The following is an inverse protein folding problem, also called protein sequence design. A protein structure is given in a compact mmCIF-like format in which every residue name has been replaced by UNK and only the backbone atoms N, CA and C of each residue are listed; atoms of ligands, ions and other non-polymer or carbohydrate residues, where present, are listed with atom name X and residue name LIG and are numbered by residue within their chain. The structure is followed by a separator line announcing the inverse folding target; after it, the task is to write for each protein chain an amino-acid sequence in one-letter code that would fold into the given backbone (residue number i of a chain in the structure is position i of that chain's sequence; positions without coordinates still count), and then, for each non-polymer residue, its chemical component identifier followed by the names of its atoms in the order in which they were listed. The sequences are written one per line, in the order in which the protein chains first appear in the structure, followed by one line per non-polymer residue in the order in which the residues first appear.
data_IF_203613474745
#
_entry.id   IF_203613474745
#
_cell.length_a   1.000
_cell.length_b   1.000
_cell.length_c   1.000
_cell.angle_alpha   90.00
_cell.angle_beta   90.00
_cell.angle_gamma   90.00
#
_symmetry.space_group_name_H-M   'P 1'
#
loop_
_entity.id
_entity.type
_entity.pdbx_description
1 polymer ?
#
# COMPACT_ATOMS: atom_id res chain seq x y z
N UNK A 1 26.46 -38.22 -11.04
CA UNK A 1 27.02 -37.52 -10.01
C UNK A 1 25.69 -36.54 -9.71
N UNK A 2 24.93 -36.53 -8.60
CA UNK A 2 23.90 -35.74 -8.40
C UNK A 2 24.29 -34.57 -7.45
N UNK A 3 24.07 -33.26 -8.01
CA UNK A 3 24.53 -32.10 -7.44
C UNK A 3 23.74 -31.83 -6.03
N UNK A 4 24.23 -32.00 -5.14
CA UNK A 4 22.94 -31.70 -3.92
C UNK A 4 23.45 -30.19 -3.58
N UNK A 5 22.24 -29.01 -3.99
CA UNK A 5 22.30 -27.52 -3.75
C UNK A 5 22.13 -27.97 -2.19
N UNK A 6 23.33 -27.17 -1.65
CA UNK A 6 22.71 -26.60 0.01
C UNK A 6 21.91 -25.35 0.16
N UNK A 7 20.83 -25.55 1.12
CA UNK A 7 19.62 -24.82 1.51
C UNK A 7 20.47 -23.61 1.55
N UNK A 8 20.36 -21.95 1.49
CA UNK A 8 21.18 -20.94 2.04
C UNK A 8 19.89 -20.44 3.10
N UNK A 9 19.47 -21.20 4.35
CA UNK A 9 18.75 -20.40 5.21
C UNK A 9 20.39 -19.90 6.71
N UNK A 10 20.95 -18.82 6.04
CA UNK A 10 21.75 -18.18 7.04
C UNK A 10 21.93 -16.95 6.88
N UNK A 11 21.62 -15.65 6.47
CA UNK A 11 21.67 -14.18 6.79
C UNK A 11 22.97 -13.98 7.87
N UNK A 12 24.54 -14.52 7.50
CA UNK A 12 25.28 -13.75 8.85
C UNK A 12 25.52 -12.30 7.96
N UNK A 13 24.99 -11.07 9.15
CA UNK A 13 25.34 -9.84 9.02
C UNK A 13 26.26 -9.45 9.12
N UNK A 14 27.36 -9.32 8.44
CA UNK A 14 29.26 -8.82 8.30
C UNK A 14 28.69 -7.38 8.53
N UNK A 15 28.88 -6.81 9.54
CA UNK A 15 29.34 -5.64 9.82
C UNK A 15 30.27 -5.10 9.91
N UNK A 16 31.63 -4.45 9.02
CA UNK A 16 32.53 -3.64 9.02
C UNK A 16 32.63 -2.86 10.19
N UNK A 17 32.69 -2.63 11.16
CA UNK A 17 33.10 -1.82 12.11
C UNK A 17 33.76 -2.21 13.00
N UNK A 18 35.31 -1.23 12.66
CA UNK A 18 36.79 -1.53 13.71
C UNK A 18 36.33 -1.85 15.28
N UNK A 19 37.22 -2.74 15.82
CA UNK A 19 37.29 -2.76 17.09
C UNK A 19 36.66 -2.28 17.95
N UNK A 20 35.81 -2.42 19.42
CA UNK A 20 36.23 -3.90 20.44
C UNK A 20 34.50 -3.80 20.92
N UNK A 21 34.39 -5.04 21.35
CA UNK A 21 33.66 -6.14 22.24
C UNK A 21 32.46 -6.61 21.76
N UNK A 22 32.79 -7.60 21.04
CA UNK A 22 31.23 -8.63 20.76
C UNK A 22 30.64 -9.45 22.00
N UNK A 23 29.15 -8.93 22.31
CA UNK A 23 28.11 -9.63 22.45
C UNK A 23 27.18 -9.73 20.74
N UNK A 24 27.53 -11.35 20.72
CA UNK A 24 26.73 -11.85 19.60
C UNK A 24 25.03 -11.94 19.90
N UNK A 25 24.16 -10.81 19.59
CA UNK A 25 23.04 -10.90 19.89
C UNK A 25 22.55 -11.92 18.43
N UNK A 26 22.48 -12.96 18.99
CA UNK A 26 21.96 -14.04 18.40
C UNK A 26 20.27 -13.83 18.41
N UNK A 27 19.16 -13.81 17.44
CA UNK A 27 17.82 -13.60 17.10
C UNK A 27 17.71 -14.89 16.27
N UNK A 28 16.82 -15.67 17.06
CA UNK A 28 16.53 -17.09 16.53
C UNK A 28 15.22 -16.80 15.77
N UNK A 29 15.36 -16.87 14.11
CA UNK A 29 14.05 -16.61 13.66
C UNK A 29 13.04 -17.93 13.32
N UNK A 30 14.53 -18.86 13.67
CA UNK A 30 13.16 -20.27 13.83
C UNK A 30 12.25 -20.96 14.81
N UNK A 31 12.57 -20.16 15.78
CA UNK A 31 11.98 -20.34 17.03
C UNK A 31 9.82 -20.01 16.96
N UNK A 32 9.94 -18.87 15.89
CA UNK A 32 8.42 -18.16 15.71
C UNK A 32 8.04 -19.01 14.85
N UNK A 33 8.36 -19.69 13.55
CA UNK A 33 7.49 -20.71 13.09
C UNK A 33 7.07 -21.54 13.12
N UNK A 34 5.71 -21.94 12.90
CA UNK A 34 5.15 -23.58 13.45
C UNK A 34 5.24 -24.39 12.66
N UNK A 35 5.54 -25.74 13.25
CA UNK A 35 5.57 -26.99 12.44
C UNK A 35 4.11 -27.01 11.14
N UNK A 36 4.88 -26.94 9.66
CA UNK A 36 3.76 -26.87 8.56
C UNK A 36 3.58 -25.65 8.21
N UNK A 37 3.94 -24.44 8.50
CA UNK A 37 4.30 -23.48 7.89
C UNK A 37 4.08 -22.71 6.33
N UNK A 38 4.12 -21.96 5.93
CA UNK A 38 3.83 -21.35 4.90
C UNK A 38 5.03 -21.99 4.13
N UNK A 39 4.46 -22.45 2.93
CA UNK A 39 5.59 -23.01 1.92
C UNK A 39 5.68 -22.15 0.58
N UNK A 40 6.82 -21.59 0.33
CA UNK A 40 7.00 -20.62 -0.49
C UNK A 40 6.77 -21.66 -1.99
N UNK A 41 6.18 -20.85 -3.28
CA UNK A 41 5.91 -21.06 -4.44
C UNK A 41 7.15 -21.67 -5.49
N UNK A 42 7.67 -22.39 -5.97
CA UNK A 42 9.07 -21.94 -6.92
C UNK A 42 8.55 -21.05 -7.82
N UNK A 43 7.11 -21.06 -8.10
CA UNK A 43 6.84 -19.91 -9.31
C UNK A 43 6.10 -19.31 -9.37
N UNK A 44 5.56 -17.97 -9.67
CA UNK A 44 4.24 -16.93 -9.46
C UNK A 44 3.30 -17.72 -10.20
N UNK A 45 2.20 -17.09 -9.77
CA UNK A 45 0.96 -17.41 -11.24
C UNK A 45 0.67 -17.47 -12.31
N UNK A 46 1.58 -16.81 -12.82
CA UNK A 46 1.89 -17.35 -14.40
C UNK A 46 2.76 -18.26 -14.78
N UNK A 47 3.08 -19.11 -13.73
CA UNK A 47 4.36 -20.61 -13.68
C UNK A 47 6.04 -19.70 -14.05
N UNK A 48 5.76 -18.23 -14.07
CA UNK A 48 7.20 -17.76 -14.32
C UNK A 48 7.98 -17.66 -12.97
N UNK A 49 9.19 -17.28 -13.02
CA UNK A 49 10.02 -16.63 -11.70
C UNK A 49 9.20 -15.10 -10.95
N UNK A 50 9.33 -15.12 -9.61
CA UNK A 50 8.82 -14.30 -9.14
C UNK A 50 9.42 -12.92 -9.25
N UNK A 51 8.97 -11.81 -9.63
CA UNK A 51 9.52 -10.27 -10.02
C UNK A 51 10.29 -10.72 -10.99
N UNK A 52 9.64 -11.23 -12.29
CA UNK A 52 10.48 -11.29 -13.48
C UNK A 52 10.34 -10.11 -14.38
N UNK A 53 11.18 -9.21 -14.85
CA UNK A 53 10.82 -7.43 -15.75
C UNK A 53 11.80 -7.71 -16.78
N UNK A 54 12.34 -9.23 -17.03
CA UNK A 54 13.15 -9.08 -17.99
C UNK A 54 12.58 -9.87 -19.04
N UNK A 55 11.57 -10.15 -18.39
CA UNK A 55 11.17 -11.16 -19.89
C UNK A 55 9.91 -10.61 -20.64
N UNK A 56 10.28 -9.91 -21.66
CA UNK A 56 9.48 -8.74 -22.50
C UNK A 56 8.60 -9.63 -23.55
N UNK A 57 8.32 -10.77 -23.12
CA UNK A 57 7.47 -12.11 -23.86
C UNK A 57 5.90 -11.86 -23.83
N UNK A 58 5.43 -10.86 -22.72
CA UNK A 58 3.93 -10.97 -22.38
C UNK A 58 3.26 -9.40 -22.41
N UNK A 59 2.51 -9.32 -22.62
CA UNK A 59 1.43 -7.90 -22.73
C UNK A 59 1.60 -7.06 -20.88
N UNK A 60 1.87 -8.09 -20.07
CA UNK A 60 1.83 -7.70 -18.66
C UNK A 60 3.23 -6.46 -18.86
N UNK A 61 4.45 -7.19 -19.28
CA UNK A 61 5.65 -6.62 -18.73
C UNK A 61 5.84 -5.18 -19.58
N UNK A 62 5.08 -5.01 -20.54
CA UNK A 62 4.73 -3.75 -21.36
C UNK A 62 3.93 -2.54 -20.60
N UNK A 63 2.99 -3.26 -19.89
CA UNK A 63 2.07 -2.42 -18.74
C UNK A 63 2.96 -1.85 -17.82
N UNK A 64 3.56 -3.01 -17.14
CA UNK A 64 4.11 -3.01 -15.58
C UNK A 64 5.63 -1.90 -15.69
N UNK A 65 6.69 -2.19 -17.26
CA UNK A 65 7.57 -1.09 -17.62
C UNK A 65 7.06 0.60 -18.03
N UNK A 66 5.78 0.49 -18.75
CA UNK A 66 5.38 1.81 -18.98
C UNK A 66 5.31 2.41 -17.79
N UNK A 67 4.12 2.04 -16.91
CA UNK A 67 3.65 2.43 -15.59
C UNK A 67 5.24 2.35 -14.21
N UNK A 68 6.29 1.84 -14.90
CA UNK A 68 7.44 2.45 -13.43
C UNK A 68 8.01 3.67 -14.69
N UNK A 69 7.99 3.43 -15.61
CA UNK A 69 8.62 4.33 -17.11
C UNK A 69 7.47 5.78 -16.89
N UNK A 70 6.23 5.82 -16.33
CA UNK A 70 5.54 7.52 -15.80
C UNK A 70 5.90 7.60 -14.81
N UNK A 71 5.67 6.69 -13.82
CA UNK A 71 6.50 6.63 -12.73
C UNK A 71 7.88 7.68 -12.15
N UNK A 72 8.88 6.88 -12.78
CA UNK A 72 9.89 7.27 -12.36
C UNK A 72 10.35 8.79 -13.18
N UNK A 73 9.24 8.99 -14.12
CA UNK A 73 9.82 10.70 -15.21
C UNK A 73 8.81 11.70 -14.22
N UNK A 74 7.74 11.37 -13.33
CA UNK A 74 6.80 12.44 -12.91
C UNK A 74 6.97 12.39 -11.21
N UNK A 75 7.58 11.23 -10.33
CA UNK A 75 7.84 11.30 -9.42
C UNK A 75 8.48 12.16 -8.66
N UNK A 76 8.58 13.77 -8.83
CA UNK A 76 9.39 14.62 -8.17
C UNK A 76 9.10 15.18 -7.19
N UNK A 77 10.22 15.64 -6.34
CA UNK A 77 10.29 16.13 -5.27
C UNK A 77 9.10 17.45 -4.81
N UNK A 78 8.90 17.51 -5.72
CA UNK A 78 7.66 18.87 -5.41
C UNK A 78 6.43 18.23 -5.85
N UNK A 79 6.37 17.09 -6.77
CA UNK A 79 4.94 16.00 -6.95
C UNK A 79 4.52 15.75 -5.45
N UNK A 80 5.74 15.06 -4.52
CA UNK A 80 5.51 14.46 -3.70
C UNK A 80 4.84 15.40 -2.29
N UNK A 81 5.63 16.76 -2.77
CA UNK A 81 4.84 17.10 -1.31
C UNK A 81 4.00 17.87 -1.53
N UNK A 82 3.15 17.76 -2.73
CA UNK A 82 1.78 18.33 -3.09
C UNK A 82 0.72 17.29 -3.06
N UNK A 83 1.15 15.96 -3.18
CA UNK A 83 0.54 15.44 -2.87
C UNK A 83 0.36 14.60 -1.66
N UNK A 84 1.12 14.66 -0.59
CA UNK A 84 1.30 15.15 0.75
C UNK A 84 0.25 15.91 1.44
N UNK A 85 0.49 17.17 0.55
CA UNK A 85 -0.13 17.97 1.45
C UNK A 85 -1.66 18.08 1.31
N UNK A 86 -2.24 17.70 -0.06
CA UNK A 86 -3.99 17.19 -1.00
C UNK A 86 -4.30 15.87 -0.10
N UNK A 87 -3.20 14.72 0.17
CA UNK A 87 -4.05 14.17 0.12
C UNK A 87 -3.97 13.52 2.17
N UNK A 88 -2.86 13.88 2.47
CA UNK A 88 -2.75 14.07 4.08
C UNK A 88 -3.88 15.08 4.93
N UNK A 89 -4.78 15.43 4.33
CA UNK A 89 -5.82 16.38 4.77
C UNK A 89 -7.32 15.20 5.31
N UNK A 90 -6.47 14.25 4.79
CA UNK A 90 -7.95 12.75 4.66
C UNK A 90 -9.25 13.00 4.88
N UNK A 91 -10.13 13.69 3.73
CA UNK A 91 -11.33 14.45 3.63
C UNK A 91 -11.97 13.31 2.77
N UNK A 92 -11.61 12.78 2.13
CA UNK A 92 -12.45 11.80 1.10
C UNK A 92 -13.75 10.96 1.36
N UNK A 93 -13.30 9.88 2.25
CA UNK A 93 -14.49 9.31 2.87
C UNK A 93 -14.27 8.93 4.78
N UNK A 94 -15.48 8.10 5.02
CA UNK A 94 -15.68 7.47 6.23
C UNK A 94 -16.22 6.21 6.19
N UNK A 95 -15.21 5.19 6.28
CA UNK A 95 -15.33 3.68 6.17
C UNK A 95 -14.89 2.82 7.23
N UNK A 96 -15.00 1.50 7.33
CA UNK A 96 -14.48 0.50 8.30
C UNK A 96 -13.02 -0.29 7.34
N UNK A 97 -12.21 -0.53 7.62
CA UNK A 97 -11.84 -1.39 7.13
C UNK A 97 -12.18 -2.16 5.71
N UNK A 98 -13.12 -3.34 6.76
CA UNK A 98 -13.68 -4.12 6.02
C UNK A 98 -14.01 -3.22 4.53
N UNK A 99 -15.05 -2.61 4.88
CA UNK A 99 -15.26 -1.48 3.49
C UNK A 99 -14.97 -0.85 2.52
N UNK A 100 -13.27 -0.75 3.13
CA UNK A 100 -12.33 -0.41 2.36
C UNK A 100 -11.34 -1.87 1.46
N UNK A 101 -11.62 -2.87 2.21
CA UNK A 101 -11.38 -4.17 1.45
C UNK A 101 -12.24 -4.45 0.78
N UNK A 102 -13.49 -4.70 0.39
CA UNK A 102 -14.88 -4.87 -0.31
C UNK A 102 -14.72 -3.63 -1.35
N UNK A 103 -14.30 -2.41 -1.72
CA UNK A 103 -13.82 -1.37 -2.36
C UNK A 103 -12.36 -2.22 -3.41
N UNK A 104 -11.76 -2.31 -3.35
CA UNK A 104 -11.03 -2.99 -4.25
C UNK A 104 -10.69 -4.24 -4.78
N UNK A 105 -12.35 -4.70 -4.80
CA UNK A 105 -12.65 -5.84 -5.40
C UNK A 105 -12.97 -5.25 -6.97
N UNK A 106 -12.46 -4.25 -7.40
CA UNK A 106 -12.83 -3.82 -8.91
C UNK A 106 -11.03 -3.17 -9.36
N UNK A 107 -10.42 -3.40 -8.80
CA UNK A 107 -8.41 -2.71 -8.97
C UNK A 107 -7.66 -3.70 -8.98
N UNK A 108 -7.19 -4.02 -10.12
CA UNK A 108 -5.93 -4.68 -10.58
C UNK A 108 -4.63 -3.87 -10.61
N UNK A 109 -3.71 -4.48 -9.79
CA UNK A 109 -2.39 -3.47 -10.07
C UNK A 109 -1.66 -3.50 -11.21
N UNK A 110 -1.42 -2.39 -12.18
CA UNK A 110 -0.84 -2.24 -13.03
C UNK A 110 1.07 -2.48 -13.21
N UNK A 111 1.27 -2.39 -11.97
CA UNK A 111 2.66 -2.57 -11.42
C UNK A 111 3.34 -4.42 -10.97
N UNK A 112 2.17 -5.31 -11.04
CA UNK A 112 2.79 -6.19 -10.92
C UNK A 112 2.75 -7.55 -11.81
N UNK A 113 4.21 -7.76 -11.71
CA UNK A 113 4.34 -9.13 -12.36
C UNK A 113 3.57 -10.43 -12.27
N UNK A 114 3.40 -10.27 -11.37
CA UNK A 114 3.13 -11.99 -10.68
C UNK A 114 1.64 -11.86 -10.76
N UNK A 115 0.51 -11.42 -10.78
CA UNK A 115 -1.13 -11.60 -10.45
C UNK A 115 -1.52 -10.66 -10.69
N UNK A 116 -2.89 -10.98 -11.52
CA UNK A 116 -3.66 -9.92 -11.94
C UNK A 116 -5.13 -10.52 -11.14
N UNK A 117 -5.18 -10.59 -9.98
CA UNK A 117 -6.38 -10.73 -9.37
C UNK A 117 -7.25 -9.53 -8.59
N UNK A 118 -8.18 -9.31 -8.48
CA UNK A 118 -8.70 -8.60 -7.33
C UNK A 118 -8.26 -8.05 -6.19
N UNK A 119 -7.26 -7.33 -6.32
CA UNK A 119 -6.47 -6.37 -4.97
C UNK A 119 -7.08 -7.01 -3.24
N UNK A 120 -8.25 -7.59 -3.13
CA UNK A 120 -9.06 -7.94 -1.59
C UNK A 120 -8.48 -9.79 -1.80
N UNK A 121 -8.38 -10.04 -2.71
CA UNK A 121 -7.50 -11.49 -2.64
C UNK A 121 -6.50 -11.80 -2.15
N UNK A 122 -5.37 -10.69 -2.86
CA UNK A 122 -3.88 -10.44 -2.60
C UNK A 122 -3.95 -10.19 -0.60
N UNK A 123 -4.94 -9.19 -0.44
CA UNK A 123 -4.82 -8.76 1.29
C UNK A 123 -5.01 -10.09 1.86
N UNK A 124 -6.03 -10.76 1.46
CA UNK A 124 -6.47 -12.10 2.41
C UNK A 124 -5.23 -13.26 2.49
N UNK A 125 -4.52 -13.94 1.40
CA UNK A 125 -3.79 -14.29 0.69
C UNK A 125 -2.67 -14.09 1.92
N UNK A 126 -2.15 -12.72 2.03
CA UNK A 126 -0.81 -12.30 2.24
C UNK A 126 -1.09 -12.48 4.36
N UNK A 127 -2.00 -12.07 4.33
CA UNK A 127 -2.22 -11.98 5.95
C UNK A 127 -2.67 -13.47 6.24
N UNK A 128 -3.29 -14.21 5.40
CA UNK A 128 -3.44 -15.92 5.73
C UNK A 128 -2.45 -16.59 5.92
N UNK A 129 -1.19 -15.94 4.73
CA UNK A 129 -0.11 -16.94 4.95
C UNK A 129 0.73 -16.42 5.71
N UNK A 130 0.87 -15.25 6.73
CA UNK A 130 1.89 -14.36 7.47
C UNK A 130 0.79 -15.36 9.25
N UNK A 131 -0.75 -15.58 9.17
CA UNK A 131 -1.46 -16.26 10.03
C UNK A 131 -1.27 -17.20 10.63
N UNK A 132 -0.48 -18.11 9.17
CA UNK A 132 -0.29 -19.78 9.64
C UNK A 132 1.15 -19.84 9.89
N UNK A 133 1.99 -19.18 9.89
CA UNK A 133 3.45 -19.11 10.24
C UNK A 133 4.06 -18.02 11.44
N UNK A 134 2.63 -17.19 11.95
CA UNK A 134 3.02 -16.44 13.20
C UNK A 134 1.33 -16.23 13.77
N UNK A 135 0.73 -17.10 14.41
CA UNK A 135 -0.42 -17.66 14.73
C UNK A 135 -0.77 -16.78 16.33
N UNK A 136 0.58 -16.05 16.71
CA UNK A 136 0.02 -15.57 17.67
C UNK A 136 0.33 -13.85 17.59
N UNK A 137 0.68 -13.34 15.95
CA UNK A 137 1.16 -12.03 15.96
C UNK A 137 -0.02 -11.34 15.31
N UNK A 138 -1.14 -11.06 16.16
CA UNK A 138 -2.41 -10.65 15.42
C UNK A 138 -2.28 -9.81 14.91
N UNK A 139 -1.43 -8.52 14.95
CA UNK A 139 -0.72 -7.25 14.71
C UNK A 139 -0.38 -7.32 13.35
N UNK A 140 0.83 -8.08 12.90
CA UNK A 140 1.35 -8.23 11.51
C UNK A 140 -0.03 -8.77 10.89
N UNK A 141 -1.14 -9.99 11.28
CA UNK A 141 -2.05 -10.02 10.05
C UNK A 141 -3.05 -8.82 9.73
N UNK A 142 -3.35 -7.97 10.80
CA UNK A 142 -3.84 -6.61 10.44
C UNK A 142 -3.62 -5.76 9.19
N UNK A 143 -1.85 -5.49 9.66
CA UNK A 143 -0.52 -4.93 8.77
C UNK A 143 -0.83 -5.69 7.45
N UNK A 144 -1.14 -6.97 7.53
CA UNK A 144 -1.36 -7.63 6.64
C UNK A 144 -1.86 -7.83 5.68
N UNK A 145 -3.44 -7.26 6.10
CA UNK A 145 -4.89 -6.56 5.96
C UNK A 145 -4.60 -5.69 4.99
N UNK A 146 -3.86 -4.97 5.87
CA UNK A 146 -4.38 -2.72 5.32
C UNK A 146 -3.34 -2.87 4.47
N UNK A 147 -2.19 -3.64 4.39
CA UNK A 147 -0.90 -2.81 3.44
C UNK A 147 -1.07 -2.33 2.25
N UNK A 148 -1.95 -2.70 1.59
CA UNK A 148 -2.68 -2.53 0.28
C UNK A 148 -3.43 -1.54 0.20
N UNK A 149 -4.60 -0.99 1.10
CA UNK A 149 -5.78 -0.33 1.22
C UNK A 149 -5.62 0.89 0.75
N UNK A 150 -4.35 1.62 0.53
CA UNK A 150 -4.06 2.71 -0.10
C UNK A 150 -4.71 2.76 -1.60
N UNK A 151 -4.19 1.72 -2.63
CA UNK A 151 -4.90 1.59 -3.71
C UNK A 151 -6.63 2.29 -3.95
N UNK A 152 -7.26 2.47 -2.98
CA UNK A 152 -8.49 2.84 -3.30
C UNK A 152 -7.79 4.56 -3.54
N UNK A 153 -6.70 4.95 -3.95
CA UNK A 153 -6.47 6.57 -4.32
C UNK A 153 -7.01 6.06 -6.07
N UNK A 154 -7.17 4.85 -6.61
CA UNK A 154 -7.14 4.83 -8.15
C UNK A 154 -8.56 4.54 -8.67
N UNK A 155 -9.38 4.85 -7.48
CA UNK A 155 -11.10 4.91 -7.78
C UNK A 155 -11.48 6.29 -7.55
N UNK A 156 -12.60 6.55 -8.71
CA UNK A 156 -13.06 7.76 -8.68
C UNK A 156 -13.29 8.92 -7.60
N UNK A 157 -13.92 8.21 -6.74
CA UNK A 157 -14.40 9.25 -5.27
C UNK A 157 -13.41 9.05 -4.37
N UNK A 158 -11.74 8.21 -4.81
CA UNK A 158 -11.09 9.11 -3.99
C UNK A 158 -9.72 9.89 -4.93
N UNK A 159 -10.31 10.09 -6.31
CA UNK A 159 -9.33 11.34 -6.88
C UNK A 159 -8.98 10.50 -7.76
N UNK A 160 -9.29 8.98 -8.29
CA UNK A 160 -8.90 8.35 -9.39
C UNK A 160 -7.45 8.89 -9.95
N UNK A 161 -6.21 8.56 -9.23
CA UNK A 161 -5.06 8.61 -9.56
C UNK A 161 -4.42 7.70 -11.00
N UNK A 162 -3.95 8.35 -11.42
CA UNK A 162 -2.95 7.26 -12.33
C UNK A 162 -2.27 6.36 -11.16
N UNK A 163 -2.27 4.70 -12.05
CA UNK A 163 -1.52 4.07 -11.40
C UNK A 163 0.13 4.04 -10.86
N UNK A 164 1.06 4.68 -11.36
CA UNK A 164 2.15 5.65 -11.41
C UNK A 164 2.39 6.16 -10.50
N UNK A 165 0.79 7.06 -9.60
CA UNK A 165 0.73 7.42 -8.37
C UNK A 165 0.23 6.95 -7.25
N UNK A 166 -0.10 5.81 -7.31
CA UNK A 166 -0.42 4.52 -5.93
C UNK A 166 0.45 3.69 -6.35
N UNK A 167 0.56 2.55 -6.97
CA UNK A 167 1.23 1.27 -7.05
C UNK A 167 3.13 0.85 -7.46
N UNK A 168 3.25 0.37 -7.17
CA UNK A 168 4.98 -0.26 -7.80
C UNK A 168 5.90 0.47 -6.83
N UNK A 169 6.92 -0.03 -6.68
CA UNK A 169 7.88 -0.37 -5.62
C UNK A 169 8.12 1.41 -5.92
N UNK A 170 8.55 2.00 -4.45
CA UNK A 170 8.99 3.19 -4.18
C UNK A 170 10.43 3.49 -3.82
N UNK A 171 10.82 5.25 -3.61
CA UNK A 171 11.97 5.10 -4.15
C UNK A 171 12.39 7.04 -2.94
N UNK A 172 13.36 6.96 -2.73
CA UNK A 172 13.04 8.74 -2.12
C UNK A 172 13.11 9.24 -2.85
N UNK A 173 12.38 10.63 -3.03
CA UNK A 173 12.95 11.81 -3.30
C UNK A 173 13.93 13.16 -3.00
N UNK A 174 14.02 13.55 -3.72
CA UNK A 174 15.09 14.65 -3.62
C UNK A 174 16.31 14.44 -3.15
N UNK A 175 16.53 13.52 -3.43
CA UNK A 175 18.12 12.67 -3.35
C UNK A 175 18.45 11.90 -4.79
N UNK A 176 19.88 11.91 -4.99
CA UNK A 176 20.01 10.69 -6.16
C UNK A 176 19.01 9.58 -6.22
N UNK A 177 18.71 9.22 -7.09
CA UNK A 177 18.35 7.75 -7.42
C UNK A 177 19.39 6.98 -7.34
N UNK A 178 19.08 5.91 -6.70
CA UNK A 178 20.07 4.60 -7.06
C UNK A 178 20.25 3.66 -7.65
N UNK A 179 20.88 3.09 -8.49
CA UNK A 179 20.85 1.78 -9.66
C UNK A 179 19.77 1.00 -9.22
N UNK A 180 19.85 0.63 -7.89
CA UNK A 180 19.22 -0.51 -7.66
C UNK A 180 17.58 -0.16 -7.77
N UNK A 181 17.24 1.04 -7.80
CA UNK A 181 15.72 1.05 -8.72
C UNK A 181 15.45 0.35 -9.83
N UNK A 182 14.11 -0.42 -9.91
CA UNK A 182 13.95 -1.32 -11.05
C UNK A 182 13.59 -0.12 -12.52
N UNK A 183 13.92 -0.34 -14.08
CA UNK A 183 14.17 0.40 -14.57
C UNK A 183 14.84 1.87 -14.99
N UNK A 184 15.65 1.50 -13.61
CA UNK A 184 16.84 2.84 -13.31
C UNK A 184 16.97 3.84 -14.68
N UNK A 185 16.91 3.29 -15.56
CA UNK A 185 17.18 4.31 -16.90
C UNK A 185 16.42 5.26 -17.39
N UNK A 186 14.84 4.76 -16.84
CA UNK A 186 14.08 6.11 -17.01
C UNK A 186 14.04 7.23 -16.01
N UNK A 187 14.51 7.25 -15.21
CA UNK A 187 14.98 8.16 -14.16
C UNK A 187 15.67 9.22 -14.77
N UNK A 188 16.31 9.59 -16.27
CA UNK A 188 16.90 10.50 -16.82
C UNK A 188 16.17 11.31 -17.45
N UNK A 189 14.82 10.82 -17.50
CA UNK A 189 13.84 11.73 -17.71
C UNK A 189 13.06 12.36 -17.31
N UNK A 190 13.36 12.32 -15.69
CA UNK A 190 12.75 12.97 -14.42
C UNK A 190 13.66 14.01 -14.20
N UNK A 191 12.93 15.26 -13.97
CA UNK A 191 13.58 16.73 -13.96
C UNK A 191 14.63 16.59 -12.94
N UNK A 192 14.01 16.04 -11.60
CA UNK A 192 15.52 16.24 -10.56
C UNK A 192 16.36 15.16 -10.67
N UNK A 193 16.46 14.50 -11.92
CA UNK A 193 17.86 13.55 -11.70
C UNK A 193 19.08 14.34 -11.87
N UNK A 194 18.87 15.50 -12.98
CA UNK A 194 20.30 16.72 -13.00
C UNK A 194 19.93 17.70 -12.29
N UNK A 195 18.92 17.59 -11.13
CA UNK A 195 18.84 18.48 -10.57
C UNK A 195 19.62 19.07 -9.53
N UNK A 196 21.08 19.83 -9.01
CA UNK A 196 21.68 20.13 -8.37
C UNK A 196 21.35 20.34 -6.75
N UNK A 197 20.31 20.15 -6.42
CA UNK A 197 19.61 20.67 -5.26
C UNK A 197 19.24 18.67 -4.76
N UNK A 198 19.36 18.22 -5.72
CA UNK A 198 19.06 16.38 -5.62
C UNK A 198 19.70 15.48 -5.75
N UNK A 199 20.23 15.82 -6.74
CA UNK A 199 21.18 14.81 -7.73
C UNK A 199 22.53 14.30 -6.45
N UNK A 200 22.65 14.81 -5.85
CA UNK A 200 23.86 14.52 -4.45
C UNK A 200 23.26 13.35 -3.99
N UNK A 201 23.88 12.37 -3.69
CA UNK A 201 23.71 10.90 -2.50
C UNK A 201 22.88 11.65 -1.62
N UNK A 202 22.99 12.52 -0.65
CA UNK A 202 21.68 12.83 0.46
C UNK A 202 20.89 13.67 -0.25
N UNK A 203 21.21 14.14 -1.21
CA UNK A 203 20.24 15.50 -1.91
C UNK A 203 20.02 16.94 -0.74
N UNK A 204 18.41 16.56 -0.38
CA UNK A 204 18.14 17.42 1.17
C UNK A 204 18.49 17.22 2.33
N UNK A 205 18.42 15.64 2.39
CA UNK A 205 18.43 15.04 3.76
C UNK A 205 19.82 14.81 4.42
N UNK A 206 20.03 14.87 5.71
CA UNK A 206 20.97 14.62 6.43
C UNK A 206 20.94 13.00 6.61
N UNK A 207 22.85 13.08 6.79
CA UNK A 207 23.04 11.45 6.94
C UNK A 207 22.45 10.67 8.74
N UNK A 208 21.58 9.62 8.41
CA UNK A 208 21.09 8.99 9.11
C UNK A 208 19.33 9.87 9.78
N UNK A 209 19.29 10.09 8.85
CA UNK A 209 18.01 11.47 9.32
C UNK A 209 16.82 10.43 9.95
N UNK A 210 16.79 9.17 9.47
CA UNK A 210 15.41 8.89 9.51
C UNK A 210 14.67 8.60 8.57
N UNK A 211 14.01 7.16 8.07
CA UNK A 211 13.50 7.50 7.01
C UNK A 211 12.29 8.31 7.06
N UNK A 212 11.72 8.31 8.40
CA UNK A 212 10.19 9.21 8.66
C UNK A 212 10.08 10.45 8.35
N UNK A 213 11.85 10.90 8.09
CA UNK A 213 11.89 12.19 7.52
C UNK A 213 12.39 12.78 6.27
N UNK A 214 12.31 11.45 5.83
CA UNK A 214 12.65 10.92 3.85
C UNK A 214 11.18 10.94 3.22
N UNK A 215 11.23 12.18 2.09
CA UNK A 215 10.00 12.03 1.00
C UNK A 215 10.02 10.98 0.44
N UNK A 216 9.40 9.89 0.24
CA UNK A 216 9.08 9.09 -0.73
C UNK A 216 8.48 9.11 -1.83
N UNK A 217 8.38 8.22 -2.94
CA UNK A 217 7.67 8.82 -3.82
C UNK A 217 6.36 8.26 -3.51
N UNK A 218 5.45 9.01 -3.84
CA UNK A 218 4.09 8.92 -3.31
C UNK A 218 3.06 7.84 -3.66
N UNK A 219 2.37 7.08 -3.09
CA UNK A 219 1.68 5.92 -3.36
C UNK A 219 0.75 5.75 -2.22
N UNK A 220 0.68 4.26 -2.41
CA UNK A 220 -0.41 3.22 -1.03
C UNK A 220 -0.04 3.30 -0.33
N UNK A 221 1.48 2.74 -0.13
CA UNK A 221 2.51 2.74 1.32
C UNK A 221 2.14 4.58 2.03
N UNK A 222 2.27 5.27 1.61
CA UNK A 222 2.73 6.48 2.42
C UNK A 222 1.29 7.29 2.62
N UNK A 223 0.42 7.19 1.29
CA UNK A 223 -1.31 7.27 2.07
C UNK A 223 -1.86 6.43 3.10
N UNK A 224 -1.79 5.09 3.14
CA UNK A 224 -1.80 4.18 4.36
C UNK A 224 -1.33 4.31 5.61
N UNK A 225 0.13 4.61 5.59
CA UNK A 225 0.63 5.02 6.45
C UNK A 225 -0.02 6.73 7.41
N UNK A 226 -0.34 7.73 6.45
CA UNK A 226 -0.88 8.64 6.79
C UNK A 226 -2.45 8.09 7.34
N UNK A 227 -2.99 7.30 6.45
CA UNK A 227 -4.59 7.09 7.34
C UNK A 227 -4.00 6.30 8.81
N UNK A 228 -3.26 5.65 8.94
CA UNK A 228 -2.83 4.84 10.07
C UNK A 228 -2.68 6.10 11.71
N UNK A 229 -1.72 6.72 11.09
CA UNK A 229 -1.48 7.63 12.03
C UNK A 229 -2.08 8.64 12.39
N UNK A 230 -3.07 9.59 11.65
CA UNK A 230 -4.08 10.03 12.05
C UNK A 230 -5.13 9.73 12.28
N UNK A 231 -5.65 8.62 12.58
CA UNK A 231 -6.51 7.44 12.88
C UNK A 231 -6.16 7.23 14.72
N UNK A 232 -4.56 7.40 14.72
CA UNK A 232 -4.32 6.57 16.44
C UNK A 232 -4.19 5.47 16.51
N UNK A 233 -3.65 4.60 15.80
CA UNK A 233 -3.63 2.94 15.47
C UNK A 233 -3.18 2.56 16.35
N UNK A 234 -3.41 1.31 16.99
CA UNK A 234 -2.55 0.73 17.83
C UNK A 234 -1.82 0.00 17.44
N UNK A 235 -1.13 -0.14 16.14
CA UNK A 235 -0.14 -0.93 15.18
C UNK A 235 1.27 -0.36 16.21
N UNK A 236 2.06 -1.23 16.47
CA UNK A 236 3.27 -1.08 16.82
C UNK A 236 4.41 -0.32 15.89
N UNK A 237 5.22 0.05 16.45
CA UNK A 237 6.40 1.01 15.08
C UNK A 237 6.78 0.11 14.21
N UNK A 238 6.88 -1.33 14.43
CA UNK A 238 6.83 -2.17 13.40
C UNK A 238 5.59 -2.79 12.02
N UNK A 239 4.67 -1.86 12.35
CA UNK A 239 3.46 -2.83 11.86
C UNK A 239 3.54 -1.08 10.59
N UNK A 240 3.91 -0.32 11.36
CA UNK A 240 3.92 1.45 10.71
C UNK A 240 4.76 1.38 9.58
N UNK A 241 6.20 0.87 10.04
CA UNK A 241 7.21 0.46 9.47
C UNK A 241 7.05 -0.54 8.18
N UNK A 242 6.12 -1.62 8.33
CA UNK A 242 5.97 -2.37 7.09
C UNK A 242 5.04 -2.08 6.09
N UNK A 243 4.02 -0.94 6.75
CA UNK A 243 3.07 -0.56 5.89
C UNK A 243 3.52 0.68 5.19
N UNK A 244 4.71 1.55 5.56
CA UNK A 244 5.15 2.67 4.67
C UNK A 244 6.18 2.18 3.75
N UNK A 245 7.08 1.00 3.82
CA UNK A 245 7.80 0.66 3.43
C UNK A 245 7.97 -0.39 2.85
N UNK A 246 6.81 -0.98 2.60
CA UNK A 246 6.83 -2.72 1.60
C UNK A 246 6.91 -2.57 0.63
N UNK A 247 6.92 -1.67 -0.42
CA UNK A 247 7.49 -1.24 -1.87
C UNK A 247 8.45 -0.56 -2.12
N UNK A 248 9.38 -0.57 -0.87
CA UNK A 248 10.99 0.05 -0.67
C UNK A 248 11.82 -1.08 -1.12
N UNK A 249 11.71 -2.48 -1.91
CA UNK A 249 12.58 -2.99 -2.71
C UNK A 249 14.17 -2.50 -2.90
N UNK A 250 14.43 -1.22 -3.18
CA UNK A 250 15.79 -0.94 -3.07
C UNK A 250 16.48 -0.92 -1.79
N UNK A 251 15.47 -0.62 -0.67
CA UNK A 251 16.24 -0.74 0.63
C UNK A 251 16.12 -2.75 1.04
N UNK A 252 14.85 -3.12 1.06
CA UNK A 252 14.61 -4.09 2.05
C UNK A 252 15.33 -5.34 1.03
N UNK A 253 15.36 -5.42 -0.08
CA UNK A 253 15.97 -6.21 -1.27
C UNK A 253 17.50 -6.24 -1.53
N UNK A 254 18.16 -4.89 -2.05
CA UNK A 254 19.45 -4.77 -2.26
C UNK A 254 20.23 -3.94 -1.34
N UNK A 255 19.15 -3.49 -0.49
CA UNK A 255 20.17 -2.64 0.76
C UNK A 255 20.79 -1.18 0.53
N UNK A 256 19.90 -0.53 -0.87
CA UNK A 256 20.20 0.93 -1.03
C UNK A 256 19.56 1.78 -0.23
N UNK A 257 19.82 3.03 0.22
CA UNK A 257 19.58 3.89 0.74
C UNK A 257 19.78 4.02 2.32
N UNK A 258 20.22 2.79 3.11
CA UNK A 258 20.81 2.53 4.41
C UNK A 258 21.79 3.82 4.94
N UNK A 259 22.23 4.71 4.34
CA UNK A 259 22.54 6.16 4.94
C UNK A 259 21.77 7.06 5.50
N UNK A 260 20.28 6.64 5.14
CA UNK A 260 19.32 7.98 5.16
C UNK A 260 18.74 7.09 6.97
N UNK A 261 18.87 5.47 7.20
CA UNK A 261 18.14 4.90 8.16
C UNK A 261 18.95 5.63 9.52
N UNK A 262 18.14 5.52 10.49
CA UNK A 262 18.63 5.44 11.55
C UNK A 262 17.98 4.00 12.73
N UNK A 263 18.34 4.12 14.38
CA UNK A 263 18.45 2.96 14.92
C UNK A 263 17.54 2.37 14.65
N UNK A 264 16.20 2.71 15.12
CA UNK A 264 14.64 2.31 14.56
C UNK A 264 14.33 1.68 13.38
N UNK A 265 14.57 2.30 12.40
CA UNK A 265 14.69 2.01 11.34
C UNK A 265 15.29 0.63 10.92
N UNK A 266 16.24 0.52 11.05
CA UNK A 266 17.46 -0.71 10.96
C UNK A 266 16.19 -2.01 12.25
N UNK A 267 15.70 -1.68 13.20
CA UNK A 267 15.37 -2.27 13.99
C UNK A 267 14.08 -3.23 13.60
N UNK A 268 13.30 -2.34 12.95
CA UNK A 268 11.98 -2.60 11.99
C UNK A 268 12.00 -3.10 10.40
N UNK A 269 13.20 -3.07 9.97
CA UNK A 269 13.70 -3.22 8.71
C UNK A 269 13.42 -5.04 9.09
N UNK A 270 13.84 -5.73 9.85
CA UNK A 270 13.51 -7.14 10.08
C UNK A 270 12.04 -7.42 10.07
N UNK A 271 11.26 -6.82 10.19
CA UNK A 271 9.85 -7.17 10.39
C UNK A 271 9.15 -6.81 8.84
N UNK A 272 9.54 -6.14 7.93
CA UNK A 272 9.42 -5.29 6.97
C UNK A 272 9.68 -6.73 5.08
N UNK A 273 10.95 -7.06 6.32
CA UNK A 273 11.57 -8.79 5.96
C UNK A 273 10.75 -9.58 5.64
N UNK A 274 10.28 -10.27 7.04
CA UNK A 274 9.47 -11.05 7.26
C UNK A 274 8.13 -10.72 6.43
N UNK A 275 7.55 -9.72 6.60
CA UNK A 275 6.49 -9.44 5.79
C UNK A 275 6.67 -9.30 4.12
N UNK A 276 7.55 -8.98 3.81
CA UNK A 276 7.54 -9.17 2.56
C UNK A 276 7.78 -10.84 1.79
N UNK A 277 8.22 -11.56 2.55
CA UNK A 277 8.00 -12.84 2.23
C UNK A 277 6.57 -13.37 1.76
N UNK A 278 5.60 -13.22 2.60
CA UNK A 278 4.38 -12.94 2.60
C UNK A 278 3.47 -12.78 1.72
N UNK A 279 3.72 -10.95 1.32
CA UNK A 279 3.23 -10.28 0.36
C UNK A 279 3.56 -10.53 -0.80
N UNK A 280 5.10 -11.13 -1.27
CA UNK A 280 5.04 -11.36 -2.65
C UNK A 280 5.05 -12.98 -2.79
N UNK A 281 5.44 -13.89 -1.57
CA UNK A 281 5.17 -15.52 -2.59
C UNK A 281 3.67 -16.18 -1.96
N UNK A 282 2.97 -15.48 -1.25
CA UNK A 282 1.52 -16.07 -1.25
C UNK A 282 0.52 -15.35 -2.33
N UNK A 283 1.20 -14.86 -3.21
CA UNK A 283 0.13 -14.70 -4.41
C UNK A 283 0.21 -15.66 -5.50
N UNK A 284 -1.17 -16.52 -5.72
CA UNK A 284 -1.78 -17.46 -5.84
C UNK A 284 -2.87 -16.81 -6.55
N UNK A 285 -3.34 -17.81 -7.58
CA UNK A 285 -4.75 -18.38 -8.51
C UNK A 285 -5.66 -18.72 -7.59
N UNK A 286 -5.56 -19.43 -6.30
CA UNK A 286 -6.17 -20.06 -5.64
C UNK A 286 -6.96 -19.20 -4.80
N UNK A 287 -8.57 -18.95 -4.63
CA UNK A 287 -9.34 -17.88 -4.11
C UNK A 287 -8.73 -18.03 -2.49
N UNK A 288 -9.10 -17.05 -1.84
CA UNK A 288 -9.46 -17.41 -0.20
C UNK A 288 -10.74 -17.24 -0.12
N UNK A 289 -11.25 -18.23 1.05
CA UNK A 289 -12.81 -18.42 1.03
C UNK A 289 -12.95 -17.29 2.17
N UNK A 290 -13.92 -16.17 1.21
CA UNK A 290 -13.99 -14.89 2.22
C UNK A 290 -14.55 -15.16 3.55
N UNK A 291 -15.67 -15.62 3.28
CA UNK A 291 -16.71 -15.99 3.83
C UNK A 291 -16.49 -16.71 5.35
N UNK A 292 -15.25 -17.50 5.25
CA UNK A 292 -14.65 -18.73 6.42
C UNK A 292 -14.00 -17.39 7.19
N UNK A 293 -12.96 -16.92 6.42
CA UNK A 293 -11.82 -16.06 6.79
C UNK A 293 -12.49 -14.69 7.67
N UNK A 294 -13.18 -13.92 7.17
CA UNK A 294 -13.93 -12.64 7.61
C UNK A 294 -14.57 -12.60 8.72
N UNK A 295 -14.72 -13.18 9.24
CA UNK A 295 -14.99 -13.39 11.08
C UNK A 295 -13.89 -12.77 11.99
N UNK A 296 -12.92 -13.54 11.44
CA UNK A 296 -11.37 -13.49 12.05
C UNK A 296 -10.92 -12.06 11.98
N UNK A 297 -11.36 -11.94 10.21
CA UNK A 297 -10.48 -10.00 10.60
C UNK A 297 -11.46 -9.21 11.31
N UNK A 298 -12.87 -9.44 10.94
CA UNK A 298 -13.68 -8.59 11.66
C UNK A 298 -12.89 -8.16 13.05
N UNK A 299 -12.97 -9.73 13.37
CA UNK A 299 -12.71 -9.48 15.14
C UNK A 299 -11.68 -8.87 15.49
N UNK A 300 -10.16 -8.96 14.35
CA UNK A 300 -9.20 -8.27 14.74
C UNK A 300 -9.07 -6.75 13.98
N UNK A 301 -10.20 -6.13 13.58
CA UNK A 301 -10.23 -5.05 13.41
C UNK A 301 -11.35 -4.38 14.31
N UNK A 302 -11.92 -5.18 14.92
CA UNK A 302 -12.49 -5.01 16.32
C UNK A 302 -12.08 -4.46 17.38
N UNK A 303 -11.11 -5.47 17.84
CA UNK A 303 -9.85 -5.63 18.93
C UNK A 303 -9.02 -4.06 18.61
N UNK A 304 -8.56 -3.87 16.67
CA UNK A 304 -8.38 -2.87 16.67
C UNK A 304 -9.55 -1.12 16.82
N UNK A 305 -10.41 -1.29 16.87
CA UNK A 305 -12.08 -0.27 17.03
C UNK A 305 -11.96 0.90 17.68
N UNK A 306 -10.96 0.99 18.80
CA UNK A 306 -10.61 1.83 18.99
C UNK A 306 -10.23 3.35 18.13
N UNK A 307 -9.49 2.62 16.91
CA UNK A 307 -8.58 2.90 15.52
C UNK A 307 -10.10 3.31 14.63
N UNK A 308 -11.44 3.85 14.43
CA UNK A 308 -11.83 3.71 13.40
C UNK A 308 -11.03 4.79 12.06
N UNK A 309 -10.33 4.05 11.57
CA UNK A 309 -9.66 4.16 10.08
C UNK A 309 -10.88 5.52 9.81
N UNK A 310 -10.62 7.07 9.89
CA UNK A 310 -11.60 7.63 9.51
C UNK A 310 -10.56 7.90 7.96
N UNK A 311 -11.19 7.91 6.81
CA UNK A 311 -10.62 8.54 5.70
C UNK A 311 -11.26 9.59 5.25
N UNK A 312 -11.64 10.82 6.75
CA UNK A 312 -12.29 11.83 6.63
C UNK A 312 -12.45 12.35 8.03
N UNK A 313 -11.45 13.54 7.87
CA UNK A 313 -11.91 14.71 9.30
C UNK A 313 -13.29 14.58 9.84
N UNK A 314 -14.09 14.24 10.33
CA UNK A 314 -15.16 14.99 11.39
C UNK A 314 -14.76 16.23 11.63
N UNK A 315 -15.30 17.34 10.66
CA UNK A 315 -15.47 18.66 11.38
C UNK A 315 -16.31 19.15 12.50
N UNK A 316 -15.96 18.69 13.52
CA UNK A 316 -16.31 18.80 14.83
C UNK A 316 -15.62 20.20 15.25
N UNK A 317 -15.71 21.23 14.81
CA UNK A 317 -15.27 22.71 15.30
C UNK A 317 -15.67 24.22 14.35
N UNK A 318 -17.49 24.37 14.56
CA UNK A 318 -17.72 25.46 14.47
C UNK A 318 -19.39 25.63 15.03
N UNK A 319 -19.07 25.58 16.61
CA UNK A 319 -20.01 26.18 17.25
C UNK A 319 -19.44 27.14 17.83
N UNK A 320 -18.83 28.32 17.56
CA UNK A 320 -19.05 29.58 18.50
C UNK A 320 -19.81 30.62 17.73
N UNK A 321 -20.77 30.56 19.15
CA UNK A 321 -21.16 31.93 19.59
C UNK A 321 -22.18 32.75 18.56
N UNK A 322 -23.33 33.29 18.40
CA UNK A 322 -24.27 34.17 18.02
C UNK A 322 -25.46 34.64 19.36
N UNK A 323 -24.86 35.29 20.40
CA UNK A 323 -25.31 36.10 21.10
C UNK A 323 -25.61 37.21 20.51
N UNK A 324 -27.15 37.41 20.85
CA UNK A 324 -27.50 38.22 20.67
C UNK A 324 -27.15 39.62 19.68
N UNK A 325 -28.82 39.73 18.92
CA UNK A 325 -29.24 41.25 18.39
C UNK A 325 -30.53 41.24 18.52
N UNK A 326 -30.88 42.11 18.68
CA UNK A 326 -32.59 42.50 19.34
C UNK A 326 -33.30 43.14 17.91
N UNK A 327 -34.81 42.46 17.60
CA UNK A 327 -36.05 43.22 17.57
C UNK A 327 -36.19 44.09 15.94
N UNK A 328 -37.64 43.58 15.74
CA UNK A 328 -38.42 44.19 15.17
C UNK A 328 -38.29 45.05 13.76
N UNK A 329 -39.65 44.36 12.79
CA UNK A 329 -40.48 45.16 12.75
C UNK A 329 -41.25 43.70 11.56
N UNK A 330 -42.85 44.45 11.55
CA UNK A 330 -43.60 43.61 10.93
C UNK A 330 -43.87 44.07 9.31
N UNK A 331 -44.35 42.99 8.77
CA UNK A 331 -45.49 43.29 7.29
C UNK A 331 -45.69 44.51 6.16
N UNK A 332 -46.54 44.16 5.43
CA UNK A 332 -46.95 42.37 4.12
C UNK A 332 -46.57 43.37 2.93
N UNK A 333 -46.92 42.04 1.99
CA UNK A 333 -47.19 42.30 0.46
C UNK A 333 -46.01 42.59 -0.52
N UNK A 334 -46.02 41.42 -1.70
CA UNK A 334 -46.45 41.42 -3.13
C UNK A 334 -46.32 39.94 -3.89
N UNK A 335 -47.46 39.50 -4.26
CA UNK A 335 -47.81 38.50 -5.32
C UNK A 335 -46.16 37.85 -6.28
N UNK A 336 -46.81 36.24 -6.30
CA UNK A 336 -46.70 35.39 -7.19
C UNK A 336 -46.91 35.96 -8.58
N UNK A 337 -46.27 35.10 -9.88
CA UNK A 337 -46.40 33.52 -10.21
C UNK A 337 -45.08 32.71 -10.93
N UNK A 338 -45.28 31.75 -10.93
CA UNK A 338 -45.29 30.80 -11.88
C UNK A 338 -43.79 30.81 -12.35
N UNK A 339 -43.14 28.99 -12.16
CA UNK A 339 -42.78 28.35 -12.95
C UNK A 339 -42.28 26.68 -12.36
N UNK A 340 -43.04 25.86 -13.06
CA UNK A 340 -42.54 24.41 -13.66
C UNK A 340 -42.23 23.34 -12.21
N UNK A 341 -42.62 22.24 -11.84
CA UNK A 341 -42.15 21.18 -11.41
C UNK A 341 -41.73 20.25 -12.75
N UNK A 342 -40.42 20.35 -12.55
CA UNK A 342 -39.93 18.99 -13.39
C UNK A 342 -39.65 18.10 -12.91
N UNK A 343 -39.80 16.99 -12.81
CA UNK A 343 -40.06 15.70 -12.28
C UNK A 343 -38.31 14.78 -12.23
N UNK A 344 -37.46 15.21 -11.69
CA UNK A 344 -36.38 14.26 -11.97
C UNK A 344 -36.47 13.03 -11.75
N UNK A 345 -36.15 12.09 -12.56
CA UNK A 345 -37.10 10.30 -11.86
C UNK A 345 -34.97 10.09 -10.85
N UNK A 346 -35.17 9.79 -10.56
CA UNK A 346 -33.34 9.46 -9.51
C UNK A 346 -33.84 7.67 -10.20
N UNK A 347 -33.07 7.20 -11.01
CA UNK A 347 -32.41 6.26 -11.58
C UNK A 347 -31.59 5.08 -10.39
N UNK A 348 -32.24 4.46 -9.91
CA UNK A 348 -30.91 3.94 -8.82
C UNK A 348 -30.50 3.44 -9.57
N UNK A 349 -28.92 2.45 -9.38
CA UNK A 349 -28.70 1.53 -9.70
C UNK A 349 -28.28 0.60 -8.30
N UNK A 350 -28.89 -0.44 -8.98
CA UNK A 350 -28.98 -1.19 -7.74
C UNK A 350 -27.46 -2.20 -7.91
N UNK A 351 -26.70 -2.40 -6.68
CA UNK A 351 -25.80 -2.80 -6.63
C UNK A 351 -25.78 -4.87 -7.16
N UNK A 352 -25.66 -5.03 -7.95
CA UNK A 352 -25.77 -6.47 -8.35
C UNK A 352 -25.28 -7.47 -7.09
N UNK A 353 -25.53 -8.43 -6.60
CA UNK A 353 -25.28 -9.17 -5.77
C UNK A 353 -24.04 -10.51 -6.40
N UNK A 354 -22.97 -11.26 -5.19
CA UNK A 354 -21.78 -11.39 -6.12
C UNK A 354 -22.25 -12.50 -6.47
N UNK A 355 -23.10 -13.63 -6.25
CA UNK A 355 -23.73 -14.43 -7.43
C UNK A 355 -24.41 -13.96 -8.87
N UNK A 356 -24.46 -12.73 -8.80
CA UNK A 356 -24.79 -12.01 -10.00
C UNK A 356 -23.27 -11.81 -10.74
N UNK A 357 -22.35 -11.55 -10.21
CA UNK A 357 -21.30 -11.25 -10.63
C UNK A 357 -20.65 -13.11 -11.22
N UNK A 358 -20.66 -14.12 -11.00
CA UNK A 358 -20.60 -15.46 -10.85
C UNK A 358 -21.06 -15.48 -12.69
N UNK A 359 -21.78 -15.11 -12.33
CA UNK A 359 -23.10 -15.70 -13.75
C UNK A 359 -22.57 -14.68 -15.03
N UNK A 360 -22.00 -13.29 -14.45
CA UNK A 360 -21.82 -12.87 -15.55
C UNK A 360 -20.35 -13.05 -16.28
N UNK A 361 -19.40 -13.25 -15.50
CA UNK A 361 -18.35 -13.49 -15.93
C UNK A 361 -18.27 -15.39 -17.06
N UNK A 362 -19.05 -16.05 -16.31
CA UNK A 362 -19.30 -17.52 -16.71
C UNK A 362 -20.29 -17.36 -18.20
N UNK A 363 -20.94 -16.23 -18.49
CA UNK A 363 -21.49 -16.07 -19.46
C UNK A 363 -20.59 -15.59 -20.67
N UNK A 364 -19.74 -14.69 -20.06
CA UNK A 364 -18.61 -13.95 -21.19
C UNK A 364 -17.43 -14.47 -21.71
N UNK A 365 -16.88 -15.75 -20.70
CA UNK A 365 -15.90 -16.86 -21.05
C UNK A 365 -16.96 -18.03 -22.43
N UNK A 366 -18.09 -18.36 -21.91
CA UNK A 366 -19.11 -18.67 -23.48
C UNK A 366 -18.96 -18.08 -24.81
N UNK A 367 -19.19 -16.89 -24.38
CA UNK A 367 -19.16 -15.72 -25.95
C UNK A 367 -17.62 -15.69 -26.12
N UNK A 368 -16.10 -16.09 -25.27
CA UNK A 368 -15.26 -15.85 -25.82
C UNK A 368 -14.69 -17.46 -26.73
N UNK A 369 -15.01 -18.34 -26.57
CA UNK A 369 -15.10 -19.59 -27.03
C UNK A 369 -15.92 -19.86 -27.70
N UNK A 370 -16.80 -19.33 -29.06
CA UNK A 370 -17.71 -19.30 -29.76
C UNK A 370 -17.07 -18.28 -30.90
#
# INVERSE_FOLDING_TARGET
MTVIVENPANVELFVDLQEEGKEKIHVDTDELVSEGGFTMPDNNAFGQSFRDYDNAENERHEIVEQTYRLQHSNQTYDFVKRMREKYGKLDKAEMSIWECCELLNDVVDDSDPDLDEPQIMHLLQSAEAIRKDYPNEDWLHLTALIHDLGKILLLPQFGGLPQWAVVGDIFPVGCAFDESNIHYQHFKENPDYNNPKYSTKNGVYSEGCGLNNVLMSFGHDDYMYLVAKENNTTLPSAGLFVIRYHSFYPLHKCGAYKHLMNEEDMENLKWLKIFNKYDLYSKSKVPINIEEVKPYYLSLIEKAKDQVIKLSKSNKNNSLSHSNLHQNRKNPNSHSPSHMATTSKKRAKKALSGEDYIKRNQMLEKTRKA
#
